data_IF_568658860773
#
_entry.id   IF_568658860773
#
_cell.length_a   1.000
_cell.length_b   1.000
_cell.length_c   1.000
_cell.angle_alpha   90.00
_cell.angle_beta   90.00
_cell.angle_gamma   90.00
#
_symmetry.space_group_name_H-M   'P 1'
#
loop_
_entity.id
_entity.type
_entity.pdbx_description
1 polymer ?
#
# COMPACT_ATOMS: atom_id res chain seq x y z
N UNK A 1 1.80 -40.05 3.33
CA UNK A 1 2.52 -39.24 1.84
C UNK A 1 2.02 -37.73 3.12
N UNK A 2 3.53 -37.51 3.50
CA UNK A 2 3.81 -36.20 4.24
C UNK A 2 3.53 -34.92 3.72
N UNK A 3 2.08 -34.68 3.57
CA UNK A 3 1.90 -33.09 2.61
C UNK A 3 2.91 -31.75 3.40
N UNK A 4 4.19 -31.81 2.30
CA UNK A 4 5.29 -31.14 2.79
C UNK A 4 4.19 -29.67 2.52
N UNK A 5 3.85 -29.15 3.36
CA UNK A 5 3.40 -27.36 3.01
C UNK A 5 4.68 -26.73 3.12
N UNK A 6 4.85 -26.35 2.19
CA UNK A 6 5.96 -25.25 2.08
C UNK A 6 5.31 -24.63 2.24
N UNK A 7 5.60 -23.33 3.96
CA UNK A 7 5.38 -22.51 4.13
C UNK A 7 5.98 -21.20 2.96
N UNK A 8 5.63 -20.64 1.34
CA UNK A 8 5.66 -20.55 0.85
C UNK A 8 4.89 -18.94 1.91
N UNK A 9 5.50 -17.94 2.02
CA UNK A 9 5.07 -17.01 3.07
C UNK A 9 4.62 -15.79 1.75
N UNK A 10 3.27 -15.82 1.58
CA UNK A 10 2.89 -14.92 0.20
C UNK A 10 3.52 -13.76 0.41
N UNK A 11 3.77 -13.05 -0.59
CA UNK A 11 4.08 -11.76 -0.88
C UNK A 11 3.36 -10.70 0.20
N UNK A 12 4.04 -9.98 1.01
CA UNK A 12 2.85 -9.02 1.95
C UNK A 12 3.56 -7.56 1.94
N UNK A 13 2.87 -6.87 1.56
CA UNK A 13 3.36 -5.16 2.14
C UNK A 13 2.70 -4.82 3.73
N UNK A 14 3.70 -4.67 4.30
CA UNK A 14 3.18 -4.11 5.65
C UNK A 14 2.42 -2.91 6.10
N UNK A 15 0.99 -2.94 6.73
CA UNK A 15 -0.11 -2.17 7.03
C UNK A 15 -0.94 -1.91 5.28
N UNK A 16 -0.57 -3.09 4.65
CA UNK A 16 -1.93 -3.07 3.60
C UNK A 16 -2.38 -4.68 3.73
N UNK A 17 -3.48 -4.22 3.06
CA UNK A 17 -4.32 -5.72 2.55
C UNK A 17 -3.78 -6.03 1.05
N UNK A 18 -3.25 -7.10 1.10
CA UNK A 18 -2.96 -7.49 -0.52
C UNK A 18 -4.49 -8.30 -1.00
N UNK A 19 -5.32 -8.41 -1.82
CA UNK A 19 -5.83 -8.86 -2.93
C UNK A 19 -5.13 -9.22 -4.29
N UNK A 20 -5.57 -10.50 -4.92
CA UNK A 20 -5.15 -10.94 -5.90
C UNK A 20 -6.43 -11.35 -6.72
N UNK A 21 -6.80 -10.75 -7.67
CA UNK A 21 -8.06 -10.95 -8.63
C UNK A 21 -7.81 -12.56 -9.71
N UNK A 22 -8.69 -12.66 -9.96
CA UNK A 22 -8.89 -14.56 -10.57
C UNK A 22 -8.05 -14.15 -12.02
N UNK A 23 -8.13 -13.02 -12.52
CA UNK A 23 -7.27 -12.99 -13.53
C UNK A 23 -6.14 -11.96 -13.34
N UNK A 24 -5.21 -12.25 -11.95
CA UNK A 24 -4.19 -12.15 -11.77
C UNK A 24 -3.70 -10.52 -11.44
N UNK A 25 -4.54 -9.47 -11.42
CA UNK A 25 -4.63 -8.43 -11.08
C UNK A 25 -4.33 -8.30 -9.87
N UNK A 26 -3.31 -7.69 -9.40
CA UNK A 26 -3.29 -7.68 -7.52
C UNK A 26 -3.64 -5.86 -7.50
N UNK A 27 -4.63 -5.60 -5.93
CA UNK A 27 -4.57 -5.03 -5.55
C UNK A 27 -4.29 -4.46 -3.79
N UNK A 28 -3.87 -3.81 -3.50
CA UNK A 28 -3.39 -3.19 -2.07
C UNK A 28 -4.54 -2.33 -1.44
N UNK A 29 -5.41 -2.46 -0.47
CA UNK A 29 -6.01 -1.33 -0.04
C UNK A 29 -4.87 -1.31 1.69
N UNK A 30 -4.91 -0.33 1.86
CA UNK A 30 -4.21 0.35 3.25
C UNK A 30 -5.30 -0.16 4.50
N UNK A 31 -4.78 -0.76 5.59
CA UNK A 31 -5.16 -1.15 6.91
C UNK A 31 -5.84 0.39 7.55
N UNK A 32 -4.93 1.17 7.48
CA UNK A 32 -5.09 2.36 8.63
C UNK A 32 -5.77 3.29 6.89
N UNK A 33 -6.83 4.22 7.21
CA UNK A 33 -6.83 5.29 6.56
C UNK A 33 -5.59 6.17 6.61
N UNK A 34 -5.55 7.01 5.39
CA UNK A 34 -4.62 7.65 5.97
C UNK A 34 -5.18 9.43 6.64
N UNK A 35 -4.05 10.02 6.99
CA UNK A 35 -4.70 11.32 7.55
C UNK A 35 -5.12 12.50 6.52
N UNK A 36 -6.38 13.20 7.20
CA UNK A 36 -6.98 14.01 6.27
C UNK A 36 -6.12 14.76 5.24
N UNK A 37 -5.18 15.18 5.73
CA UNK A 37 -4.24 16.25 5.28
C UNK A 37 -3.50 15.52 3.70
N UNK A 38 -3.18 14.20 4.03
CA UNK A 38 -2.43 13.69 2.77
C UNK A 38 -3.98 12.93 2.14
N UNK A 39 -5.19 12.51 2.48
CA UNK A 39 -6.13 12.40 1.69
C UNK A 39 -6.65 13.90 0.65
N UNK A 40 -6.13 14.77 0.87
CA UNK A 40 -6.59 16.04 0.62
C UNK A 40 -5.05 16.27 -0.43
N UNK A 41 -4.28 15.86 0.01
CA UNK A 41 -2.88 15.83 -1.44
C UNK A 41 -3.11 14.93 -2.48
N UNK A 42 -4.13 14.09 -2.13
CA UNK A 42 -4.41 13.45 -3.52
C UNK A 42 -3.69 11.50 -3.24
N UNK A 43 -3.11 11.36 -1.99
CA UNK A 43 -3.04 10.21 -1.48
C UNK A 43 -4.26 9.15 -1.84
N UNK A 44 -3.86 7.88 -2.49
CA UNK A 44 -4.96 7.08 -2.53
C UNK A 44 -4.99 5.82 -1.26
N UNK A 45 -5.96 5.41 -1.13
CA UNK A 45 -5.75 4.46 0.40
C UNK A 45 -5.66 3.24 -0.42
N UNK A 46 -6.12 2.88 -2.05
CA UNK A 46 -6.05 1.51 -2.45
C UNK A 46 -5.44 2.05 -3.60
N UNK A 47 -4.52 1.09 -4.09
CA UNK A 47 -3.63 0.98 -5.77
C UNK A 47 -3.86 -0.62 -6.43
N UNK A 48 -3.75 -0.79 -7.64
CA UNK A 48 -3.82 -1.68 -8.61
C UNK A 48 -2.80 -1.85 -9.62
N UNK A 49 -2.02 -2.95 -9.54
CA UNK A 49 -1.16 -3.21 -10.92
C UNK A 49 -1.26 -4.56 -11.43
N UNK A 50 -0.85 -4.58 -12.89
CA UNK A 50 -0.54 -6.25 -13.09
C UNK A 50 0.21 -7.19 -12.67
N UNK A 51 1.56 -6.34 -11.44
CA UNK A 51 2.61 -7.08 -10.91
C UNK A 51 2.01 -7.01 -9.63
N UNK A 52 3.49 -7.88 -8.38
CA UNK A 52 3.11 -7.71 -7.23
C UNK A 52 4.37 -6.17 -7.08
N UNK A 53 5.26 -6.28 -7.71
CA UNK A 53 6.56 -5.31 -7.30
C UNK A 53 6.06 -4.43 -7.83
N UNK A 54 4.94 -3.47 -8.91
CA UNK A 54 4.43 -2.90 -9.34
C UNK A 54 3.61 -2.08 -7.98
N UNK A 55 2.88 -3.01 -7.60
CA UNK A 55 1.64 -2.59 -5.96
C UNK A 55 2.97 -1.90 -5.02
N UNK A 56 3.65 -3.21 -5.01
CA UNK A 56 4.53 -2.83 -3.89
C UNK A 56 5.41 -1.04 -3.95
N UNK A 57 5.65 -0.42 -5.20
CA UNK A 57 6.14 0.50 -5.98
C UNK A 57 5.05 1.77 -5.48
N UNK A 58 3.86 1.49 -6.45
CA UNK A 58 2.83 2.72 -6.29
C UNK A 58 2.32 2.24 -4.58
N UNK A 59 2.22 1.53 -3.56
CA UNK A 59 1.93 1.63 -2.16
C UNK A 59 3.19 2.46 -1.45
N UNK A 60 4.60 2.34 -2.25
CA UNK A 60 5.46 3.49 -1.41
C UNK A 60 5.31 4.82 -1.86
N UNK A 61 4.97 4.99 -2.84
CA UNK A 61 4.93 6.19 -3.75
C UNK A 61 3.32 7.05 -2.88
N UNK A 62 2.75 6.08 -2.53
CA UNK A 62 1.51 7.00 -1.58
C UNK A 62 2.00 7.12 -0.11
N UNK A 63 2.40 6.19 0.38
CA UNK A 63 3.39 6.20 1.83
C UNK A 63 4.42 7.54 1.86
N UNK A 64 5.22 7.57 0.78
CA UNK A 64 5.60 8.79 0.74
C UNK A 64 5.11 9.86 0.49
N UNK A 65 4.08 10.47 -0.21
CA UNK A 65 3.04 11.38 -0.55
C UNK A 65 2.76 11.93 0.52
N UNK A 66 1.91 11.12 1.28
CA UNK A 66 1.43 10.70 2.87
C UNK A 66 1.79 11.68 4.02
N UNK A 67 3.89 10.98 4.10
CA UNK A 67 4.56 11.48 4.71
C UNK A 67 5.03 12.79 4.61
N UNK A 68 5.14 13.65 3.44
CA UNK A 68 5.19 14.78 3.14
C UNK A 68 4.36 15.69 3.16
N UNK A 69 3.18 15.53 2.97
CA UNK A 69 1.79 15.63 3.06
C UNK A 69 1.84 16.40 4.61
N UNK A 70 2.17 15.66 5.69
CA UNK A 70 2.10 15.53 6.77
C UNK A 70 2.95 16.74 7.19
N UNK A 71 4.56 16.42 6.89
CA UNK A 71 5.72 17.31 7.68
C UNK A 71 4.86 18.85 6.79
N UNK A 72 4.81 18.54 5.72
CA UNK A 72 4.19 20.22 5.39
C UNK A 72 3.58 21.06 6.15
N UNK A 73 2.39 20.72 6.54
CA UNK A 73 1.80 20.91 7.91
C UNK A 73 2.53 21.18 9.20
N UNK A 74 3.59 20.40 9.50
CA UNK A 74 4.05 20.70 10.61
C UNK A 74 5.04 21.74 10.51
N UNK A 75 6.14 21.76 9.37
CA UNK A 75 7.00 22.73 9.20
C UNK A 75 5.98 24.23 8.71
N UNK A 76 4.98 24.06 8.46
CA UNK A 76 4.62 25.47 8.09
C UNK A 76 3.69 26.39 9.50
N UNK A 77 3.85 25.72 10.38
CA UNK A 77 3.69 26.21 11.75
C UNK A 77 4.53 26.80 12.03
N UNK A 78 5.31 27.45 11.56
CA UNK A 78 6.44 28.07 12.41
C UNK A 78 6.19 29.78 11.84
#
# INVERSE_FOLDING_TARGET
MHDRKSETTAPAIPGWRLIVSDTGRYWAIRNRAFPRVALRAGVEPAVDADTFEEVRAAVAVQEEKARDAVAAVEGGAS
#
